data_IF_253438235070
#
_entry.id   IF_253438235070
#
_cell.length_a   1.000
_cell.length_b   1.000
_cell.length_c   1.000
_cell.angle_alpha   90.00
_cell.angle_beta   90.00
_cell.angle_gamma   90.00
#
_symmetry.space_group_name_H-M   'P 1'
#
loop_
_entity.id
_entity.type
_entity.pdbx_description
1 polymer ?
#
# COMPACT_ATOMS: atom_id res chain seq x y z
N UNK A 1 -14.47 12.02 -6.48
CA UNK A 1 -13.88 10.63 -7.39
C UNK A 1 -15.50 10.05 -7.19
N UNK A 2 -15.87 8.89 -8.62
CA UNK A 2 -16.36 8.05 -8.51
C UNK A 2 -15.92 6.98 -8.29
N UNK A 3 -16.51 6.47 -7.30
CA UNK A 3 -16.48 5.03 -6.86
C UNK A 3 -17.58 4.09 -6.68
N UNK A 4 -17.47 2.79 -6.55
CA UNK A 4 -18.73 2.05 -5.60
C UNK A 4 -18.51 1.70 -4.57
N UNK A 5 -18.60 1.40 -3.35
CA UNK A 5 -18.42 0.61 -2.13
C UNK A 5 -18.75 -0.49 -2.24
N UNK A 6 -18.26 -1.58 -1.45
CA UNK A 6 -19.21 -2.64 -1.23
C UNK A 6 -18.36 -3.27 0.02
N UNK A 7 -19.14 -4.13 0.81
CA UNK A 7 -18.59 -5.17 1.63
C UNK A 7 -17.81 -5.85 1.45
N UNK A 8 -16.81 -5.98 2.25
CA UNK A 8 -15.43 -6.89 2.01
C UNK A 8 -15.62 -8.70 2.30
N UNK A 9 -15.81 -9.46 1.34
CA UNK A 9 -16.17 -10.75 1.61
C UNK A 9 -15.60 -11.90 2.77
N UNK A 10 -14.84 -11.15 2.96
CA UNK A 10 -13.53 -11.94 3.73
C UNK A 10 -13.72 -12.14 5.60
N UNK A 11 -15.41 -10.86 5.83
CA UNK A 11 -15.84 -11.08 7.17
C UNK A 11 -14.86 -10.02 7.88
N UNK A 12 -14.02 -9.59 7.44
CA UNK A 12 -12.61 -8.53 8.29
C UNK A 12 -13.72 -6.71 8.49
N UNK A 13 -14.93 -6.84 8.15
CA UNK A 13 -15.73 -5.25 8.18
C UNK A 13 -15.18 -4.41 7.25
N UNK A 14 -13.80 -4.42 6.35
CA UNK A 14 -13.26 -3.63 5.62
C UNK A 14 -14.32 -3.23 4.32
N UNK A 15 -14.31 -1.71 4.67
CA UNK A 15 -14.77 -1.16 3.30
C UNK A 15 -13.82 -1.18 2.10
N UNK A 16 -14.06 -1.52 0.91
CA UNK A 16 -13.53 -1.37 -0.16
C UNK A 16 -14.15 -0.81 -1.51
N UNK A 17 -13.24 0.06 -1.66
CA UNK A 17 -13.48 0.78 -3.22
C UNK A 17 -13.10 0.77 -3.92
N UNK A 18 -13.61 0.56 -5.15
CA UNK A 18 -13.85 0.08 -6.55
C UNK A 18 -13.63 1.76 -7.46
N UNK A 19 -12.59 2.04 -8.18
CA UNK A 19 -12.06 3.18 -8.54
C UNK A 19 -12.17 2.78 -10.32
N UNK A 20 -12.79 3.56 -10.83
CA UNK A 20 -12.81 3.39 -12.08
C UNK A 20 -11.64 4.17 -12.70
N UNK A 21 -11.05 3.03 -13.36
CA UNK A 21 -9.94 3.68 -14.44
C UNK A 21 -10.33 4.83 -15.33
N UNK A 22 -9.58 5.96 -15.48
CA UNK A 22 -10.11 6.78 -16.60
C UNK A 22 -9.84 6.09 -18.35
N UNK A 23 -10.83 6.38 -19.17
CA UNK A 23 -10.19 6.06 -20.48
C UNK A 23 -8.53 6.73 -21.01
N UNK A 24 -8.01 6.16 -21.19
CA UNK A 24 -6.32 6.61 -21.13
C UNK A 24 -4.94 6.51 -19.93
N UNK A 25 -5.87 5.94 -18.87
CA UNK A 25 -5.36 5.35 -18.09
C UNK A 25 -4.30 4.30 -18.65
N UNK A 26 -3.00 3.83 -18.26
CA UNK A 26 -2.06 2.73 -18.54
C UNK A 26 -2.29 1.75 -17.44
N UNK A 27 -2.06 0.92 -17.43
CA UNK A 27 -2.53 -0.79 -16.95
C UNK A 27 -1.89 -0.64 -15.79
N UNK A 28 -1.02 0.54 -15.08
CA UNK A 28 -0.40 0.83 -13.91
C UNK A 28 -0.85 2.28 -13.40
N UNK A 29 -1.62 2.80 -12.30
CA UNK A 29 -1.77 4.30 -11.93
C UNK A 29 -0.16 4.93 -11.99
N UNK A 30 -0.27 6.36 -12.52
CA UNK A 30 1.07 6.88 -12.79
C UNK A 30 1.22 7.48 -11.20
N UNK A 31 0.33 7.14 -10.24
CA UNK A 31 1.27 7.52 -8.71
C UNK A 31 1.47 6.08 -8.11
N UNK A 32 1.51 4.66 -8.75
CA UNK A 32 2.29 3.97 -8.17
C UNK A 32 3.96 3.69 -8.73
N UNK A 33 4.68 4.14 -8.04
CA UNK A 33 6.00 4.61 -8.73
C UNK A 33 6.51 3.01 -8.40
N UNK A 34 6.31 2.28 -7.99
CA UNK A 34 7.28 1.32 -7.52
C UNK A 34 6.50 -0.31 -8.19
N UNK A 35 7.10 -0.67 -9.32
CA UNK A 35 6.88 -1.49 -9.49
C UNK A 35 8.08 -3.00 -8.77
N UNK A 36 9.05 -2.56 -8.19
CA UNK A 36 10.35 -3.48 -8.38
C UNK A 36 10.16 -4.39 -7.06
N UNK A 37 10.33 -5.46 -6.74
CA UNK A 37 9.74 -6.51 -5.95
C UNK A 37 10.70 -7.04 -5.64
N UNK A 38 11.38 -6.51 -4.21
CA UNK A 38 12.79 -7.42 -3.32
C UNK A 38 12.51 -7.18 -2.38
N UNK A 39 13.65 -8.03 -1.32
CA UNK A 39 13.24 -8.60 -0.18
C UNK A 39 13.53 -6.96 0.72
N UNK A 40 12.69 -6.93 1.41
CA UNK A 40 12.81 -5.63 2.76
C UNK A 40 14.25 -5.64 3.58
N UNK A 41 15.39 -4.56 2.99
CA UNK A 41 16.40 -4.87 3.84
C UNK A 41 16.35 -4.40 5.04
N UNK A 42 17.43 -4.30 6.19
CA UNK A 42 17.18 -3.67 7.27
C UNK A 42 17.59 -2.10 7.48
N UNK A 43 17.92 -1.75 5.97
CA UNK A 43 18.51 -0.21 5.91
C UNK A 43 17.94 0.12 4.50
N UNK A 44 16.85 -0.23 4.48
CA UNK A 44 15.51 0.39 3.66
C UNK A 44 15.31 1.90 4.11
N UNK A 45 14.94 3.01 3.55
CA UNK A 45 14.64 3.86 3.80
C UNK A 45 13.05 4.02 4.47
N UNK A 46 12.35 3.24 4.00
CA UNK A 46 10.94 3.12 3.94
C UNK A 46 10.56 2.24 5.11
N UNK A 47 11.47 1.63 5.44
CA UNK A 47 11.46 0.47 6.83
C UNK A 47 11.46 1.34 7.71
N UNK A 48 12.88 2.60 7.82
CA UNK A 48 13.43 3.12 8.89
C UNK A 48 12.29 4.27 8.74
N UNK A 49 11.83 4.30 8.24
CA UNK A 49 10.72 5.71 8.56
C UNK A 49 9.55 4.79 9.44
N UNK A 50 9.19 3.59 8.67
CA UNK A 50 8.01 3.18 9.08
C UNK A 50 8.07 2.80 10.60
N UNK A 51 9.24 1.96 10.80
CA UNK A 51 9.52 1.88 12.28
C UNK A 51 9.26 3.00 12.98
N UNK A 52 9.99 4.42 12.41
CA UNK A 52 10.22 5.69 13.38
C UNK A 52 8.66 6.18 13.84
N UNK A 53 7.90 5.98 12.68
CA UNK A 53 6.27 6.67 13.26
C UNK A 53 5.58 5.41 13.85
N UNK A 54 6.09 4.33 13.91
CA UNK A 54 5.37 3.25 14.47
C UNK A 54 6.28 2.79 16.14
N UNK A 55 7.12 3.77 16.48
CA UNK A 55 8.17 3.71 17.54
C UNK A 55 8.56 2.61 17.82
N UNK A 56 9.20 2.00 16.43
CA UNK A 56 9.45 0.41 16.74
C UNK A 56 11.06 0.77 16.77
N UNK A 57 11.58 -0.70 17.70
CA UNK A 57 13.08 -0.43 17.32
C UNK A 57 13.68 -2.05 17.51
N UNK A 58 14.62 -2.41 16.52
CA UNK A 58 14.94 -3.96 16.36
C UNK A 58 15.17 -4.56 17.89
N UNK A 59 14.77 -5.56 18.31
CA UNK A 59 15.81 -6.11 19.80
C UNK A 59 17.11 -6.42 19.11
N UNK A 60 18.06 -5.92 19.67
CA UNK A 60 19.44 -6.15 20.36
C UNK A 60 19.61 -7.91 20.52
N UNK A 61 20.41 -8.47 19.62
CA UNK A 61 20.71 -9.87 19.99
C UNK A 61 21.40 -9.95 21.25
#
# INVERSE_FOLDING_TARGET
>A
MAGIEFESWHGDGLVLWALYERPGDGPVSKNVTVLDYGPVEEHDSDLIEAMRLHKLVWEDD
#
